data_IF_830836937247
#
_entry.id   IF_830836937247
#
_cell.length_a   1.000
_cell.length_b   1.000
_cell.length_c   1.000
_cell.angle_alpha   90.00
_cell.angle_beta   90.00
_cell.angle_gamma   90.00
#
_symmetry.space_group_name_H-M   'P 1'
#
loop_
_entity.id
_entity.type
_entity.pdbx_description
1 polymer ?
#
# COMPACT_ATOMS: atom_id res chain seq x y z
N UNK A 1 29.08 -6.05 -20.91
CA UNK A 1 27.41 -5.55 -21.27
C UNK A 1 26.78 -6.83 -20.89
N UNK A 2 26.48 -6.64 -19.58
CA UNK A 2 25.53 -7.52 -19.39
C UNK A 2 24.05 -7.52 -20.22
N UNK A 3 23.66 -9.01 -20.30
CA UNK A 3 22.65 -9.27 -21.16
C UNK A 3 21.54 -8.70 -20.09
N UNK A 4 20.41 -7.76 -21.13
CA UNK A 4 19.39 -8.04 -19.99
C UNK A 4 18.65 -9.16 -19.69
N UNK A 5 18.15 -9.21 -18.40
CA UNK A 5 17.98 -10.74 -17.64
C UNK A 5 16.50 -10.97 -17.73
N UNK A 6 15.85 -10.98 -19.01
CA UNK A 6 14.16 -11.56 -19.08
C UNK A 6 13.39 -12.18 -18.08
N UNK A 7 12.97 -11.28 -17.46
CA UNK A 7 11.92 -11.91 -16.17
C UNK A 7 10.77 -12.30 -16.93
N UNK A 8 10.55 -14.13 -16.75
CA UNK A 8 8.74 -14.28 -17.02
C UNK A 8 8.08 -13.60 -15.61
N UNK A 9 7.06 -13.64 -16.05
CA UNK A 9 6.29 -13.15 -14.81
C UNK A 9 5.27 -13.74 -15.15
N UNK A 10 4.50 -14.86 -14.35
CA UNK A 10 3.17 -15.63 -14.31
C UNK A 10 3.06 -15.60 -13.50
N UNK A 11 1.46 -15.76 -12.67
CA UNK A 11 0.43 -16.64 -13.30
C UNK A 11 -0.85 -16.05 -12.67
N UNK A 12 -1.83 -14.99 -13.31
CA UNK A 12 -3.19 -14.92 -12.95
C UNK A 12 -3.55 -16.38 -12.96
N UNK A 13 -4.45 -16.67 -11.55
CA UNK A 13 -5.25 -17.80 -10.88
C UNK A 13 -5.80 -17.95 -12.08
N UNK A 14 -5.87 -19.08 -13.16
CA UNK A 14 -6.70 -19.20 -13.99
C UNK A 14 -8.38 -19.35 -14.17
N UNK A 15 -8.61 -19.45 -13.13
CA UNK A 15 -10.24 -20.09 -12.54
C UNK A 15 -11.03 -19.37 -11.91
N UNK A 16 -10.60 -18.06 -10.91
CA UNK A 16 -11.03 -17.21 -10.34
C UNK A 16 -12.63 -16.89 -10.94
N UNK A 17 -13.48 -17.11 -11.11
CA UNK A 17 -14.07 -16.62 -12.09
C UNK A 17 -15.12 -14.91 -10.67
N UNK A 18 -15.56 -15.54 -9.94
CA UNK A 18 -15.56 -14.33 -8.96
C UNK A 18 -15.68 -14.87 -7.64
N UNK A 19 -15.13 -14.76 -6.57
CA UNK A 19 -14.73 -14.79 -5.48
C UNK A 19 -14.96 -13.47 -3.94
N UNK A 20 -16.15 -14.03 -3.26
CA UNK A 20 -16.31 -13.42 -2.13
C UNK A 20 -15.29 -13.40 -1.08
N UNK A 21 -14.77 -12.26 -0.87
CA UNK A 21 -13.49 -12.08 0.11
C UNK A 21 -14.22 -11.99 1.92
N UNK A 22 -14.71 -11.06 1.46
CA UNK A 22 -15.70 -10.66 2.97
C UNK A 22 -17.44 -9.91 2.09
N UNK A 23 -18.21 -9.61 3.04
CA UNK A 23 -19.32 -8.85 2.12
C UNK A 23 -19.26 -7.84 2.13
N UNK A 24 -18.20 -7.40 1.95
CA UNK A 24 -18.35 -5.56 1.32
C UNK A 24 -16.78 -5.62 0.03
N UNK A 25 -16.48 -6.99 0.25
CA UNK A 25 -15.35 -7.03 -0.88
C UNK A 25 -15.57 -8.18 -1.40
N UNK A 26 -15.08 -7.86 -3.09
CA UNK A 26 -15.56 -8.95 -3.82
C UNK A 26 -14.29 -8.71 -5.19
N UNK A 27 -13.66 -10.21 -4.89
CA UNK A 27 -12.58 -10.85 -6.60
C UNK A 27 -13.41 -11.23 -7.38
N UNK A 28 -13.20 -10.31 -8.77
CA UNK A 28 -13.82 -11.04 -9.69
C UNK A 28 -12.90 -10.45 -10.98
N UNK A 29 -12.74 -11.21 -12.28
CA UNK A 29 -12.43 -11.16 -13.42
C UNK A 29 -12.82 -9.98 -14.17
N UNK A 30 -12.15 -9.14 -14.92
CA UNK A 30 -12.63 -8.35 -15.89
C UNK A 30 -13.30 -8.97 -16.55
N UNK A 31 -14.73 -8.77 -17.18
CA UNK A 31 -15.64 -8.72 -18.72
C UNK A 31 -14.69 -8.11 -19.92
N UNK A 32 -14.61 -8.39 -20.65
CA UNK A 32 -14.11 -7.76 -22.24
C UNK A 32 -14.80 -6.18 -22.79
N UNK A 33 -16.08 -6.10 -21.88
CA UNK A 33 -16.89 -4.88 -21.98
C UNK A 33 -15.92 -4.08 -20.93
N UNK A 34 -15.95 -4.94 -20.09
CA UNK A 34 -15.43 -3.62 -18.93
C UNK A 34 -13.60 -3.31 -19.36
N UNK A 35 -12.64 -4.26 -19.91
CA UNK A 35 -11.70 -4.02 -20.55
C UNK A 35 -11.81 -3.02 -21.67
N UNK A 36 -12.71 -3.24 -22.47
CA UNK A 36 -12.58 -2.32 -23.64
C UNK A 36 -12.82 -0.88 -22.71
N UNK A 37 -13.82 -0.97 -22.10
CA UNK A 37 -14.56 0.48 -20.98
C UNK A 37 -13.33 0.94 -20.59
N UNK A 38 -12.69 0.42 -19.66
CA UNK A 38 -11.49 1.18 -18.39
C UNK A 38 -10.36 1.40 -19.13
N UNK A 39 -9.92 0.48 -20.38
CA UNK A 39 -8.75 0.62 -21.16
C UNK A 39 -8.43 1.05 -22.76
N UNK A 40 -9.76 1.20 -23.17
CA UNK A 40 -9.82 1.18 -24.71
C UNK A 40 -9.31 -0.31 -25.74
N UNK A 41 -9.12 -1.59 -24.56
CA UNK A 41 -8.44 -2.57 -25.47
C UNK A 41 -9.42 -3.49 -26.40
N UNK A 42 -8.99 -4.01 -27.41
CA UNK A 42 -10.43 -4.69 -27.86
C UNK A 42 -9.10 -5.66 -28.70
N UNK A 43 -9.88 -7.03 -28.67
CA UNK A 43 -9.42 -7.88 -28.68
C UNK A 43 -7.86 -8.77 -28.41
N UNK A 44 -7.84 -8.59 -26.92
CA UNK A 44 -6.52 -8.66 -26.41
C UNK A 44 -5.73 -10.15 -26.39
N UNK A 45 -5.25 -10.31 -26.36
CA UNK A 45 -4.33 -11.59 -26.56
C UNK A 45 -3.50 -11.61 -25.49
N UNK A 46 -3.38 -13.16 -24.51
CA UNK A 46 -2.99 -13.24 -23.77
C UNK A 46 -1.53 -14.60 -24.09
N UNK A 47 -0.48 -14.29 -23.53
CA UNK A 47 0.16 -15.24 -23.47
C UNK A 47 -0.06 -16.04 -22.60
N UNK A 48 0.62 -17.66 -22.18
CA UNK A 48 0.35 -18.74 -21.53
C UNK A 48 0.58 -18.18 -19.98
N UNK A 49 1.07 -16.96 -19.71
CA UNK A 49 1.17 -16.67 -18.06
C UNK A 49 -0.02 -15.56 -17.93
N UNK A 50 -0.82 -15.29 -18.84
CA UNK A 50 -1.95 -14.08 -18.63
C UNK A 50 -1.17 -12.78 -18.66
N UNK A 51 0.07 -12.57 -19.58
CA UNK A 51 -0.08 -11.21 -19.65
C UNK A 51 -0.20 -10.66 -21.40
N UNK A 52 -0.58 -9.55 -20.90
CA UNK A 52 -1.24 -8.78 -22.55
C UNK A 52 -0.10 -8.98 -23.63
N UNK A 53 -0.19 -10.04 -24.57
CA UNK A 53 0.62 -10.40 -25.33
C UNK A 53 0.36 -9.50 -27.08
N UNK A 54 -0.73 -9.16 -27.00
CA UNK A 54 -1.20 -8.59 -28.03
C UNK A 54 -2.76 -7.75 -27.98
N UNK A 55 -2.69 -6.07 -28.23
CA UNK A 55 -4.40 -5.46 -28.53
C UNK A 55 -4.11 -5.23 -29.59
N UNK A 56 -6.08 -4.82 -30.24
CA UNK A 56 -6.16 -3.64 -30.73
C UNK A 56 -6.41 -2.39 -29.87
N UNK A 57 -6.44 -1.16 -30.14
CA UNK A 57 -6.07 0.22 -29.69
C UNK A 57 -7.88 0.43 -30.77
N UNK A 58 -8.52 0.66 -29.68
CA UNK A 58 -10.14 1.26 -30.42
C UNK A 58 -9.53 2.98 -30.47
N UNK A 59 -9.25 3.71 -31.72
CA UNK A 59 -9.11 4.86 -31.30
C UNK A 59 -10.71 5.37 -31.92
N UNK A 60 -11.31 5.52 -31.08
CA UNK A 60 -13.11 5.80 -30.99
C UNK A 60 -12.48 7.44 -30.41
N UNK A 61 -13.77 8.44 -31.04
CA UNK A 61 -13.84 9.52 -30.37
C UNK A 61 -13.83 9.62 -28.96
N UNK A 62 -14.52 8.30 -28.25
CA UNK A 62 -14.32 8.23 -26.70
C UNK A 62 -12.86 7.96 -25.91
N UNK A 63 -11.69 7.83 -26.85
CA UNK A 63 -10.53 7.90 -26.43
C UNK A 63 -9.68 9.02 -26.42
N UNK A 64 -10.40 9.90 -26.87
CA UNK A 64 -10.44 11.56 -26.46
C UNK A 64 -11.09 11.63 -25.10
N UNK A 65 -12.60 11.42 -24.61
CA UNK A 65 -12.97 11.98 -23.52
C UNK A 65 -12.57 10.62 -21.91
N UNK A 66 -12.17 9.43 -21.78
CA UNK A 66 -11.97 8.21 -20.85
C UNK A 66 -10.88 7.69 -21.27
N UNK A 67 -9.83 7.88 -22.19
CA UNK A 67 -8.78 7.60 -22.14
C UNK A 67 -7.65 7.89 -21.14
N UNK A 68 -7.86 7.87 -19.65
CA UNK A 68 -7.15 8.27 -18.74
C UNK A 68 -5.65 8.07 -18.46
N UNK A 69 -5.44 7.23 -19.30
CA UNK A 69 -3.83 6.46 -19.47
C UNK A 69 -3.20 7.06 -20.58
N UNK A 70 -4.14 7.39 -22.02
CA UNK A 70 -3.82 7.04 -22.84
C UNK A 70 -3.13 8.86 -23.48
N UNK A 71 -3.05 9.36 -22.11
CA UNK A 71 -2.55 10.92 -22.79
C UNK A 71 -1.27 11.44 -23.27
N UNK A 72 -1.29 12.34 -24.42
CA UNK A 72 -0.23 12.03 -25.35
C UNK A 72 0.94 12.68 -24.96
N UNK A 73 1.25 13.29 -23.85
CA UNK A 73 2.50 14.13 -22.73
C UNK A 73 2.90 13.28 -22.07
N UNK A 74 2.85 12.53 -21.47
CA UNK A 74 3.43 11.68 -20.55
C UNK A 74 3.86 9.56 -21.65
N UNK A 75 4.44 10.04 -21.91
CA UNK A 75 5.04 8.17 -22.47
C UNK A 75 5.40 7.60 -21.38
N UNK A 76 4.67 7.06 -20.27
CA UNK A 76 5.35 5.99 -19.08
C UNK A 76 6.17 5.12 -19.58
N UNK A 77 7.48 4.56 -19.66
CA UNK A 77 8.38 3.46 -19.88
C UNK A 77 7.17 2.71 -20.97
N UNK A 78 7.08 1.94 -22.23
CA UNK A 78 6.41 1.51 -22.88
C UNK A 78 5.90 0.20 -22.69
N UNK A 79 6.91 -0.47 -21.83
CA UNK A 79 6.49 -2.07 -21.04
C UNK A 79 5.58 -1.58 -19.67
N UNK A 80 5.61 -0.32 -19.42
CA UNK A 80 4.83 -0.41 -18.04
C UNK A 80 3.10 -0.16 -18.22
N UNK A 81 2.99 0.32 -19.35
CA UNK A 81 1.87 0.26 -20.30
C UNK A 81 0.91 -1.13 -20.28
N UNK A 82 1.89 -1.68 -21.08
CA UNK A 82 1.44 -3.59 -21.36
C UNK A 82 1.34 -4.08 -19.91
N UNK A 83 1.83 -3.40 -19.06
CA UNK A 83 1.76 -4.12 -17.91
C UNK A 83 0.64 -3.77 -16.83
N UNK A 84 0.40 -2.67 -17.10
CA UNK A 84 -0.74 -1.79 -16.87
C UNK A 84 -2.24 -2.71 -17.47
N UNK A 85 -2.17 -2.18 -18.72
CA UNK A 85 -3.04 -2.99 -19.39
C UNK A 85 -3.28 -4.76 -19.72
N UNK A 86 -2.24 -5.23 -18.95
CA UNK A 86 -2.63 -6.90 -18.59
C UNK A 86 -3.32 -6.94 -17.23
N UNK A 87 -3.97 -6.36 -16.41
CA UNK A 87 -4.73 -6.31 -15.41
C UNK A 87 -5.74 -7.41 -15.67
N UNK A 88 -6.36 -8.35 -14.67
CA UNK A 88 -7.44 -9.53 -15.37
C UNK A 88 -8.32 -9.49 -14.58
N UNK A 89 -8.03 -9.23 -13.14
CA UNK A 89 -8.79 -8.89 -12.32
C UNK A 89 -9.34 -7.72 -11.68
N UNK A 90 -10.59 -7.18 -10.50
CA UNK A 90 -10.93 -6.19 -9.94
C UNK A 90 -11.14 -6.42 -8.54
N UNK A 91 -11.03 -5.61 -7.90
CA UNK A 91 -11.51 -6.12 -6.47
C UNK A 91 -12.69 -4.95 -6.78
N UNK A 92 -13.95 -5.50 -6.16
CA UNK A 92 -15.57 -4.60 -6.12
C UNK A 92 -15.26 -4.82 -4.81
N UNK A 93 -15.64 -2.92 -4.09
CA UNK A 93 -15.63 -2.32 -3.22
C UNK A 93 -16.94 -1.92 -3.16
N UNK A 94 -17.91 -1.33 -2.20
CA UNK A 94 -19.04 -1.10 -2.16
C UNK A 94 -18.94 0.38 -1.76
N UNK A 95 -18.12 0.95 -1.02
CA UNK A 95 -17.50 2.47 -0.81
C UNK A 95 -16.51 2.80 -0.45
N UNK A 96 -16.13 3.98 -0.91
CA UNK A 96 -14.71 4.79 -0.57
C UNK A 96 -14.06 4.34 0.31
N UNK A 97 -14.75 4.58 1.36
CA UNK A 97 -13.83 4.39 3.41
C UNK A 97 -13.36 2.96 3.05
N UNK A 98 -14.10 2.24 2.97
CA UNK A 98 -14.04 0.45 2.97
C UNK A 98 -12.85 0.02 1.65
N UNK A 99 -12.68 1.13 0.67
CA UNK A 99 -11.60 0.69 -0.29
C UNK A 99 -10.40 1.59 0.29
N UNK A 100 -10.56 2.72 0.95
CA UNK A 100 -9.53 3.00 1.36
C UNK A 100 -9.09 2.51 2.98
N UNK A 101 -9.25 1.31 3.70
CA UNK A 101 -9.16 0.68 4.22
C UNK A 101 -8.58 -0.40 3.79
N UNK A 102 -9.15 -0.85 2.75
CA UNK A 102 -8.18 -1.87 1.58
C UNK A 102 -7.17 -1.40 1.39
N UNK A 103 -7.15 -0.53 1.19
CA UNK A 103 -5.49 0.15 0.27
C UNK A 103 -4.46 -0.23 1.31
N UNK A 104 -4.95 -0.16 2.71
CA UNK A 104 -3.70 0.33 3.43
C UNK A 104 -3.38 -0.68 4.19
N UNK A 105 -4.73 -2.39 3.77
CA UNK A 105 -4.21 -3.38 4.25
C UNK A 105 -3.14 -3.93 3.47
N UNK A 106 -3.07 -3.33 1.69
CA UNK A 106 -2.15 -3.78 0.97
C UNK A 106 -1.30 -2.77 1.39
N UNK A 107 -0.99 -1.72 1.73
CA UNK A 107 0.11 -1.02 1.97
C UNK A 107 1.04 -1.72 3.00
N UNK A 108 0.25 -1.91 3.94
CA UNK A 108 1.08 -2.82 5.59
C UNK A 108 1.41 -4.44 4.90
N UNK A 109 1.22 -4.99 3.81
CA UNK A 109 1.88 -6.11 3.44
C UNK A 109 3.00 -5.94 2.12
N UNK A 110 2.82 -4.66 1.66
CA UNK A 110 3.56 -4.36 0.62
C UNK A 110 3.75 -2.50 0.05
N UNK A 111 4.59 -2.19 0.78
CA UNK A 111 4.51 -0.55 0.85
C UNK A 111 5.24 -0.07 -0.13
N UNK A 112 5.89 -0.67 -1.01
CA UNK A 112 6.57 -0.44 -2.10
C UNK A 112 5.70 -0.67 -3.62
N UNK A 113 4.75 -1.67 -3.45
CA UNK A 113 4.58 -2.18 -4.66
C UNK A 113 3.01 -2.01 -4.96
N UNK A 114 2.36 -0.80 -4.14
CA UNK A 114 0.91 -0.34 -5.03
C UNK A 114 1.00 0.95 -5.13
N UNK A 115 0.39 0.95 -6.61
CA UNK A 115 -0.02 2.66 -6.96
C UNK A 115 -1.10 3.25 -6.69
N UNK A 116 -1.56 4.35 -7.23
CA UNK A 116 -3.15 4.87 -6.75
C UNK A 116 -4.15 3.69 -7.15
N UNK A 117 -4.85 3.57 -6.29
CA UNK A 117 -6.22 3.15 -7.06
C UNK A 117 -6.86 4.12 -7.75
N UNK A 118 -7.62 3.62 -8.52
CA UNK A 118 -8.49 4.24 -9.61
C UNK A 118 -10.06 3.25 -8.77
N UNK A 119 -10.65 4.62 -8.77
CA UNK A 119 -12.24 4.45 -8.08
C UNK A 119 -12.89 4.81 -9.52
N UNK A 120 -13.96 4.07 -10.33
CA UNK A 120 -14.88 4.52 -11.22
C UNK A 120 -16.43 3.86 -10.86
N UNK A 121 -16.80 5.40 -10.30
CA UNK A 121 -18.33 5.22 -9.98
C UNK A 121 -19.37 5.68 -11.42
N UNK A 122 -20.30 4.76 -11.28
CA UNK A 122 -20.89 4.73 -12.56
C UNK A 122 -22.34 5.60 -12.17
N UNK A 123 -22.25 6.22 -12.98
CA UNK A 123 -23.49 7.30 -13.17
C UNK A 123 -25.12 7.34 -14.37
N UNK A 124 -25.92 7.76 -13.22
CA UNK A 124 -27.56 7.55 -14.05
C UNK A 124 -27.95 7.56 -15.32
N UNK A 125 -26.84 8.24 -16.64
CA UNK A 125 -27.00 7.83 -17.89
C UNK A 125 -26.87 6.71 -18.72
N UNK A 126 -27.23 5.55 -18.28
CA UNK A 126 -27.31 4.85 -18.81
C UNK A 126 -26.22 4.05 -19.22
N UNK A 127 -25.52 2.90 -18.65
CA UNK A 127 -24.82 1.93 -18.01
C UNK A 127 -24.96 1.84 -16.32
N UNK A 128 -26.01 1.16 -15.97
CA UNK A 128 -25.71 0.81 -14.25
C UNK A 128 -25.51 -0.30 -14.17
N UNK A 129 -24.37 -0.59 -13.53
CA UNK A 129 -23.97 -1.27 -13.09
C UNK A 129 -23.35 -0.74 -10.95
N UNK A 130 -23.61 -1.14 -10.37
CA UNK A 130 -23.47 -0.80 -8.70
C UNK A 130 -23.10 0.47 -8.49
N UNK A 131 -22.95 0.74 -6.88
CA UNK A 131 -22.50 1.81 -6.23
C UNK A 131 -20.95 1.05 -5.96
N UNK A 132 -20.09 0.71 -6.61
CA UNK A 132 -19.42 -0.31 -6.31
C UNK A 132 -17.84 0.42 -6.93
N UNK A 133 -17.00 0.83 -6.06
CA UNK A 133 -15.86 1.47 -6.78
C UNK A 133 -15.13 0.37 -6.71
N UNK A 134 -14.41 0.10 -8.19
CA UNK A 134 -13.64 -1.28 -8.63
C UNK A 134 -11.92 -0.80 -8.88
N UNK A 135 -11.23 -1.34 -7.94
CA UNK A 135 -9.84 -1.30 -7.84
C UNK A 135 -9.25 -2.07 -8.68
N UNK A 136 -8.98 -1.62 -9.66
CA UNK A 136 -7.71 -1.96 -11.07
C UNK A 136 -6.85 -1.75 -10.42
N UNK A 137 -5.95 -2.90 -10.44
CA UNK A 137 -4.28 -2.81 -9.74
C UNK A 137 -3.16 -2.17 -11.15
N UNK A 138 -3.22 -0.97 -10.79
CA UNK A 138 -1.89 -0.83 -11.76
C UNK A 138 -0.83 -0.16 -11.01
N UNK A 139 0.63 -0.39 -11.11
CA UNK A 139 1.50 0.56 -11.03
C UNK A 139 2.31 0.37 -9.69
N UNK A 140 3.76 -0.34 -9.79
CA UNK A 140 4.65 0.35 -8.82
C UNK A 140 5.20 1.82 -9.29
N UNK A 141 4.65 2.78 -8.60
CA UNK A 141 5.03 3.88 -8.71
C UNK A 141 6.55 4.28 -8.63
N UNK A 142 6.95 4.69 -10.13
CA UNK A 142 8.42 5.53 -9.84
C UNK A 142 9.50 4.94 -9.06
N UNK A 143 9.44 3.94 -8.38
CA UNK A 143 10.59 3.65 -7.66
C UNK A 143 11.40 2.45 -7.63
N UNK A 144 10.30 1.21 -8.55
CA UNK A 144 11.48 0.00 -8.95
C UNK A 144 10.62 -0.51 -9.80
N UNK A 145 10.70 -0.50 -11.19
CA UNK A 145 10.42 -1.12 -12.49
C UNK A 145 9.77 -2.88 -12.69
N UNK A 146 9.03 -2.76 -11.35
CA UNK A 146 8.88 -3.93 -11.18
C UNK A 146 7.05 -3.55 -10.96
N UNK A 147 6.52 -4.88 -11.76
CA UNK A 147 4.85 -5.12 -11.61
C UNK A 147 5.23 -6.52 -9.97
N UNK A 148 4.15 -5.97 -8.56
CA UNK A 148 4.68 -6.87 -8.37
C UNK A 148 3.40 -8.26 -8.41
N UNK A 149 4.22 -9.65 -8.34
CA UNK A 149 3.52 -10.87 -8.58
C UNK A 149 2.57 -11.03 -7.65
N UNK A 150 1.13 -10.90 -7.52
CA UNK A 150 0.40 -10.95 -6.41
C UNK A 150 -0.20 -12.64 -6.80
N UNK A 151 -0.46 -13.11 -5.57
CA UNK A 151 -0.37 -14.68 -5.85
C UNK A 151 -1.99 -14.11 -4.52
N UNK A 152 -2.90 -15.09 -5.44
CA UNK A 152 -4.44 -15.08 -4.39
C UNK A 152 -4.55 -15.15 -2.72
N UNK A 153 -2.96 -15.92 -2.31
CA UNK A 153 -2.82 -15.61 -1.11
C UNK A 153 -2.44 -14.59 -0.70
N UNK A 154 -2.04 -13.74 -1.46
CA UNK A 154 -1.26 -12.45 -0.88
C UNK A 154 -2.49 -11.15 -0.85
N UNK A 155 -3.75 -11.56 -1.87
CA UNK A 155 -5.05 -10.54 -1.70
C UNK A 155 -5.83 -11.22 -0.44
N UNK A 156 -5.62 -12.73 -0.28
CA UNK A 156 -6.54 -13.38 1.13
C UNK A 156 -5.42 -12.79 2.76
N UNK A 157 -4.22 -12.51 2.41
CA UNK A 157 -3.70 -11.77 3.70
C UNK A 157 -3.90 -10.33 3.69
N UNK A 158 -4.14 -9.50 2.45
CA UNK A 158 -4.73 -8.01 2.57
C UNK A 158 -6.13 -8.00 3.26
N UNK A 159 -6.69 -9.29 2.76
CA UNK A 159 -8.35 -9.09 3.10
C UNK A 159 -8.42 -9.12 4.74
N UNK A 160 -7.38 -10.13 5.28
CA UNK A 160 -7.36 -10.53 6.80
C UNK A 160 -7.00 -9.57 7.43
N UNK A 161 -6.09 -8.55 6.97
CA UNK A 161 -5.52 -6.96 7.78
C UNK A 161 -7.01 -6.39 7.30
N UNK A 162 -7.42 -6.20 6.33
CA UNK A 162 -8.69 -5.22 5.71
C UNK A 162 -9.59 -5.29 7.06
N UNK A 163 -9.95 -6.90 7.51
CA UNK A 163 -11.16 -7.15 8.45
C UNK A 163 -10.49 -6.46 9.94
N UNK A 164 -9.27 -6.37 10.17
CA UNK A 164 -8.48 -6.28 11.74
C UNK A 164 -8.62 -4.69 11.03
N UNK A 165 -8.78 -3.90 9.91
CA UNK A 165 -8.78 -2.36 10.27
C UNK A 165 -9.80 -2.11 10.32
N UNK A 166 -11.26 -2.69 9.32
CA UNK A 166 -12.26 -2.44 9.27
C UNK A 166 -12.97 -2.52 10.87
N UNK A 167 -12.74 -4.01 11.78
CA UNK A 167 -13.22 -3.62 13.07
C UNK A 167 -12.62 -2.78 13.90
N UNK A 168 -11.77 -2.09 14.20
CA UNK A 168 -11.12 -0.84 14.01
C UNK A 168 -11.40 0.58 13.85
N UNK A 169 -12.59 0.40 12.70
CA UNK A 169 -12.85 2.11 11.77
C UNK A 169 -12.96 3.01 12.69
N UNK A 170 -13.45 3.02 13.82
CA UNK A 170 -14.00 4.38 14.88
C UNK A 170 -13.01 4.43 15.96
N UNK A 171 -11.69 3.65 15.80
CA UNK A 171 -10.15 4.03 16.61
C UNK A 171 -9.61 5.44 15.61
N UNK A 172 -9.86 6.89 16.78
CA UNK A 172 -9.56 7.75 16.67
C UNK A 172 -7.93 7.97 16.21
N UNK A 173 -7.23 6.89 16.84
CA UNK A 173 -5.89 6.88 16.69
C UNK A 173 -5.58 6.12 15.47
N UNK A 174 -6.12 5.11 15.22
CA UNK A 174 -6.03 4.42 14.05
C UNK A 174 -6.00 4.96 12.87
N UNK A 175 -7.58 6.54 12.71
CA UNK A 175 -8.19 7.04 11.82
C UNK A 175 -6.21 7.73 11.43
N UNK A 176 -6.10 8.55 12.34
CA UNK A 176 -4.81 9.27 12.81
C UNK A 176 -3.69 8.65 11.67
N UNK A 177 -3.28 7.11 12.65
CA UNK A 177 -2.16 6.78 11.68
C UNK A 177 -2.21 6.04 10.45
N UNK A 178 -3.83 5.77 10.06
CA UNK A 178 -3.86 5.54 8.94
C UNK A 178 -3.61 6.51 7.78
N UNK A 179 -4.14 7.84 7.61
CA UNK A 179 -3.83 9.10 7.09
C UNK A 179 -2.41 9.28 6.95
N UNK A 180 -1.56 9.20 7.99
CA UNK A 180 -0.23 9.32 8.42
C UNK A 180 0.54 8.66 7.30
N UNK A 181 -0.04 7.03 7.55
CA UNK A 181 0.81 6.51 6.81
C UNK A 181 0.58 6.08 5.53
N UNK A 182 -0.47 6.41 4.67
CA UNK A 182 -1.05 6.21 3.48
C UNK A 182 -0.45 7.35 2.88
N UNK A 183 -0.57 8.41 3.25
CA UNK A 183 0.23 10.16 2.97
C UNK A 183 1.62 9.61 2.96
N UNK A 184 2.21 9.29 3.69
CA UNK A 184 3.52 8.60 3.75
C UNK A 184 4.44 7.84 2.74
N UNK A 185 3.10 7.02 2.28
CA UNK A 185 3.31 5.89 1.13
C UNK A 185 2.90 5.83 -0.17
N UNK A 186 2.38 7.22 -0.26
CA UNK A 186 1.80 7.55 -1.24
C UNK A 186 2.43 7.72 -2.32
N UNK A 187 2.07 8.21 -3.71
CA UNK A 187 3.22 8.46 -5.11
C UNK A 187 2.82 9.72 -5.14
N UNK A 188 2.63 10.82 -4.32
CA UNK A 188 2.69 12.22 -4.82
C UNK A 188 4.27 12.58 -4.84
N UNK A 189 4.13 13.94 -4.97
CA UNK A 189 5.14 13.95 -5.23
C UNK A 189 5.93 14.88 -3.93
N UNK A 190 5.43 13.88 -2.64
CA UNK A 190 6.26 14.76 -1.44
C UNK A 190 7.85 14.71 -1.14
N UNK A 191 7.96 15.68 -0.54
CA UNK A 191 9.62 15.61 0.20
C UNK A 191 9.61 14.20 1.30
N UNK A 192 10.78 13.98 1.03
CA UNK A 192 11.03 12.44 2.09
C UNK A 192 11.53 12.68 3.48
N UNK A 193 11.70 13.57 3.37
CA UNK A 193 11.46 14.45 5.06
C UNK A 193 10.40 14.73 5.93
N UNK A 194 9.63 15.01 4.79
CA UNK A 194 8.06 15.21 5.28
C UNK A 194 7.73 13.83 5.50
N UNK A 195 7.53 12.68 4.94
CA UNK A 195 7.12 10.95 5.11
C UNK A 195 8.08 10.59 6.24
N UNK A 196 9.34 10.84 6.32
CA UNK A 196 10.56 10.51 7.42
C UNK A 196 9.61 10.97 9.04
N UNK A 197 9.11 12.25 8.70
CA UNK A 197 8.76 12.66 9.81
C UNK A 197 7.28 11.87 10.40
N UNK A 198 6.42 11.78 9.15
CA UNK A 198 4.54 10.96 9.27
C UNK A 198 5.20 9.48 10.44
N UNK A 199 6.18 8.78 9.37
CA UNK A 199 6.54 7.87 9.96
C UNK A 199 7.14 7.45 11.44
N UNK A 200 7.99 8.67 11.67
CA UNK A 200 8.34 8.36 13.20
C UNK A 200 7.38 9.24 14.01
N UNK A 201 5.97 10.30 13.20
CA UNK A 201 5.00 10.39 14.48
C UNK A 201 4.11 8.96 14.52
N UNK A 202 3.89 8.41 13.85
CA UNK A 202 3.65 7.06 14.07
C UNK A 202 4.21 6.17 15.52
N UNK A 203 5.02 6.28 15.15
CA UNK A 203 5.78 5.51 16.26
C UNK A 203 5.88 6.40 17.50
N UNK A 204 5.82 7.29 17.62
CA UNK A 204 5.66 8.37 18.99
C UNK A 204 4.31 8.14 19.06
N UNK A 205 3.36 7.99 18.31
CA UNK A 205 1.41 7.77 18.60
C UNK A 205 1.62 6.44 19.19
N UNK A 206 2.25 5.56 19.26
CA UNK A 206 1.96 4.29 19.51
C UNK A 206 2.59 3.74 20.47
N UNK A 207 4.12 4.65 20.91
CA UNK A 207 5.21 3.84 22.05
C UNK A 207 5.24 5.11 22.62
N UNK A 208 4.74 6.41 22.74
CA UNK A 208 3.96 7.69 23.50
C UNK A 208 2.71 8.02 24.19
N UNK A 209 2.22 7.00 23.99
CA UNK A 209 0.62 7.65 24.53
C UNK A 209 0.47 8.64 25.46
N UNK A 210 1.25 8.71 26.17
CA UNK A 210 1.63 9.85 27.19
C UNK A 210 2.76 10.88 27.07
N UNK A 211 2.42 11.74 27.07
CA UNK A 211 3.68 13.16 27.08
C UNK A 211 4.60 12.78 28.06
N UNK A 212 5.95 12.99 27.54
CA UNK A 212 6.82 13.16 29.02
C UNK A 212 7.97 13.54 29.02
N UNK A 213 8.92 13.85 29.44
CA UNK A 213 10.24 14.38 29.23
C UNK A 213 11.33 13.87 28.76
N UNK A 214 11.34 12.34 28.94
CA UNK A 214 12.25 11.83 28.13
C UNK A 214 11.97 10.70 27.07
N UNK A 215 11.10 11.57 26.09
CA UNK A 215 10.67 10.81 24.88
C UNK A 215 11.55 9.48 24.02
N UNK A 216 13.22 10.25 23.43
CA UNK A 216 13.91 9.59 22.89
C UNK A 216 14.27 8.93 23.30
N UNK A 217 14.49 8.38 24.79
CA UNK A 217 15.17 7.08 25.42
C UNK A 217 14.12 6.01 25.82
N UNK A 218 12.70 6.65 26.27
CA UNK A 218 11.85 5.54 26.36
C UNK A 218 11.05 4.83 25.13
N UNK A 219 10.81 5.72 24.29
CA UNK A 219 10.96 5.51 22.38
C UNK A 219 11.66 4.74 22.24
N UNK A 220 12.71 4.67 21.98
CA UNK A 220 14.21 3.09 21.52
C UNK A 220 13.72 2.27 22.55
N UNK A 221 13.51 2.43 23.46
CA UNK A 221 13.26 0.82 24.56
C UNK A 221 11.91 0.27 23.85
N UNK A 222 10.90 0.89 24.55
CA UNK A 222 9.43 0.57 23.65
C UNK A 222 9.58 -0.12 23.20
N UNK A 223 10.00 0.29 21.84
CA UNK A 223 10.15 -0.16 19.98
C UNK A 223 11.24 -1.94 20.18
N UNK A 224 12.08 -1.51 20.72
CA UNK A 224 12.84 -2.52 20.67
C UNK A 224 12.26 -3.68 21.50
N UNK A 225 12.04 -3.72 22.49
CA UNK A 225 11.25 -5.01 23.43
C UNK A 225 9.93 -5.29 22.68
N UNK A 226 8.85 -4.01 22.09
CA UNK A 226 7.61 -5.22 21.62
C UNK A 226 8.26 -5.65 20.35
N UNK A 227 9.83 -5.44 19.89
CA UNK A 227 10.10 -6.07 18.24
C UNK A 227 10.39 -7.23 18.64
N UNK A 228 10.86 -7.30 19.91
CA UNK A 228 11.64 -8.73 20.27
C UNK A 228 10.30 -10.03 20.90
N UNK A 229 9.37 -8.97 21.32
CA UNK A 229 8.03 -9.87 22.09
C UNK A 229 7.63 -10.54 20.85
N UNK A 230 7.14 -9.72 19.71
CA UNK A 230 5.93 -9.76 19.13
C UNK A 230 6.63 -10.28 17.47
N UNK A 231 8.14 -9.70 17.51
CA UNK A 231 8.70 -10.08 16.32
C UNK A 231 9.87 -10.96 16.43
N UNK A 232 10.30 -11.23 16.97
CA UNK A 232 11.33 -12.07 17.55
C UNK A 232 12.59 -11.38 16.85
N UNK A 233 12.87 -10.02 17.01
CA UNK A 233 14.20 -9.52 16.51
C UNK A 233 15.30 -8.95 17.78
N UNK A 234 15.92 -8.77 17.10
CA UNK A 234 17.42 -8.77 18.12
C UNK A 234 17.00 -6.60 19.07
N UNK A 235 16.58 -7.08 20.30
CA UNK A 235 16.41 -5.40 20.46
C UNK A 235 17.67 -4.61 20.93
N UNK A 236 18.97 -5.24 20.74
CA UNK A 236 19.90 -4.42 20.84
C UNK A 236 20.07 -3.64 19.50
N UNK A 237 19.86 -4.66 18.59
CA UNK A 237 19.82 -4.08 17.18
C UNK A 237 18.91 -2.44 16.50
N UNK A 238 17.59 -3.29 17.36
CA UNK A 238 16.17 -2.63 16.70
C UNK A 238 16.81 -0.69 17.74
N UNK A 239 16.91 -1.18 18.57
CA UNK A 239 17.47 -0.12 19.89
C UNK A 239 18.42 1.13 19.07
N UNK A 240 19.31 0.66 18.88
CA UNK A 240 20.48 1.63 17.61
C UNK A 240 20.19 1.87 16.79
N UNK A 241 19.08 1.32 15.93
CA UNK A 241 18.29 1.54 14.90
C UNK A 241 17.60 2.96 14.56
N UNK A 242 16.47 2.55 15.73
CA UNK A 242 15.56 3.46 16.20
C UNK A 242 16.04 4.78 16.97
N UNK A 243 17.75 4.86 18.06
CA UNK A 243 18.18 6.01 17.83
C UNK A 243 18.70 6.66 17.16
N UNK A 244 19.23 6.24 16.17
CA UNK A 244 19.65 6.80 14.55
C UNK A 244 18.52 7.37 13.45
N UNK A 245 17.43 7.00 13.61
CA UNK A 245 16.01 7.50 12.61
C UNK A 245 15.67 8.87 13.92
N UNK A 246 15.63 8.44 15.53
CA UNK A 246 15.43 9.92 16.16
C UNK A 246 16.58 10.86 15.47
N UNK A 247 17.48 10.73 15.87
CA UNK A 247 18.42 11.32 15.38
C UNK A 247 18.34 12.09 14.10
N UNK A 248 17.96 11.96 12.90
CA UNK A 248 17.51 12.01 11.79
C UNK A 248 16.29 13.01 11.99
N UNK A 249 15.16 12.41 12.51
CA UNK A 249 13.82 13.39 12.51
C UNK A 249 14.52 14.51 13.65
N UNK A 250 15.18 14.69 14.65
CA UNK A 250 15.43 15.30 15.14
C UNK A 250 16.01 16.45 14.31
N UNK A 251 17.28 16.14 13.05
CA UNK A 251 17.68 17.03 12.20
C UNK A 251 16.94 18.01 11.08
N UNK A 252 15.54 17.00 11.17
CA UNK A 252 14.50 17.31 9.99
C UNK A 252 13.53 18.34 10.63
N UNK A 253 13.56 18.12 12.02
CA UNK A 253 12.24 19.06 12.36
C UNK A 253 13.20 20.40 12.72
N UNK A 254 14.24 20.94 13.17
CA UNK A 254 15.11 21.76 13.50
C UNK A 254 15.73 22.46 12.62
N UNK A 255 16.30 21.47 10.98
CA UNK A 255 16.94 22.06 10.23
C UNK A 255 16.46 22.30 8.94
N UNK A 256 15.43 21.42 8.58
CA UNK A 256 14.83 21.26 7.20
C UNK A 256 15.49 20.25 6.82
N UNK A 257 16.33 19.92 7.41
CA UNK A 257 16.98 18.54 5.98
C UNK A 257 18.31 17.62 7.05
N UNK A 258 18.39 16.03 6.73
CA UNK A 258 19.58 15.60 7.59
C UNK A 258 19.64 14.65 5.82
N UNK A 259 21.25 14.79 6.18
CA UNK A 259 21.63 13.42 4.83
C UNK A 259 21.30 11.91 4.90
N UNK A 260 21.49 11.40 6.19
CA UNK A 260 20.99 10.11 6.53
C UNK A 260 19.68 10.05 6.31
N UNK A 261 18.97 10.70 6.26
CA UNK A 261 17.17 10.42 5.86
C UNK A 261 16.83 9.57 4.51
N UNK A 262 17.69 9.26 3.63
CA UNK A 262 17.57 8.17 2.56
C UNK A 262 18.27 7.13 3.00
N UNK A 263 19.09 6.91 3.91
CA UNK A 263 19.37 5.74 4.45
C UNK A 263 18.81 5.14 5.49
N UNK A 264 17.99 5.90 6.25
CA UNK A 264 17.28 5.17 7.33
C UNK A 264 15.47 5.15 7.17
N UNK A 265 15.13 5.59 6.14
CA UNK A 265 13.77 5.74 5.72
C UNK A 265 13.62 4.52 5.45
N UNK A 266 14.33 3.17 4.73
CA UNK A 266 13.39 1.71 4.62
C UNK A 266 12.94 0.84 6.10
N UNK A 267 13.99 1.01 6.60
CA UNK A 267 14.24 0.68 7.80
C UNK A 267 12.80 1.53 8.90
N UNK A 268 12.66 2.46 9.08
CA UNK A 268 11.54 3.30 9.45
C UNK A 268 10.23 3.10 9.07
N UNK A 269 10.32 3.15 7.78
CA UNK A 269 9.05 1.90 6.95
C UNK A 269 8.37 1.03 7.49
N UNK A 270 9.86 -0.31 7.96
CA UNK A 270 9.24 -1.07 8.01
C UNK A 270 8.73 -1.55 9.61
N UNK A 271 9.71 -0.54 10.31
CA UNK A 271 8.97 -0.60 11.84
C UNK A 271 7.99 0.08 11.79
N UNK A 272 7.36 1.23 11.12
CA UNK A 272 6.10 1.81 11.31
C UNK A 272 5.07 0.77 10.67
N UNK A 273 5.47 0.14 9.66
CA UNK A 273 4.61 -1.02 9.03
C UNK A 273 4.13 -2.15 10.39
N UNK A 274 5.38 -3.13 10.96
CA UNK A 274 4.72 -3.89 11.50
C UNK A 274 4.66 -3.41 13.03
N UNK A 275 4.72 -1.85 13.18
CA UNK A 275 4.40 -1.36 14.92
C UNK A 275 2.58 -1.11 14.20
N UNK A 276 2.17 -1.04 13.26
CA UNK A 276 0.75 -0.73 13.16
C UNK A 276 0.18 -2.41 13.08
N UNK A 277 0.82 -3.58 12.31
CA UNK A 277 0.02 -4.58 12.40
C UNK A 277 0.00 -5.31 14.04
N UNK A 278 0.85 -4.62 14.61
CA UNK A 278 1.01 -5.29 15.66
C UNK A 278 -0.41 -4.50 16.79
N UNK A 279 -0.48 -3.58 16.66
CA UNK A 279 -1.78 -2.73 17.26
C UNK A 279 -2.91 -3.04 16.56
N UNK A 280 -3.36 -3.55 15.07
CA UNK A 280 -4.23 -3.81 14.83
C UNK A 280 -4.62 -5.43 15.19
N UNK A 281 -3.53 -6.05 15.59
CA UNK A 281 -3.38 -7.49 16.24
C UNK A 281 -4.03 -7.60 18.04
N UNK A 282 -2.77 -6.20 18.47
CA UNK A 282 -3.45 -6.38 19.84
C UNK A 282 -3.12 -4.48 20.47
N UNK A 283 -3.95 -4.17 20.51
CA UNK A 283 -4.26 -2.81 20.62
C UNK A 283 -3.70 -2.02 22.02
N UNK A 284 -3.89 -3.46 23.12
CA UNK A 284 -3.77 -3.41 24.64
C UNK A 284 -2.17 -3.25 24.75
N UNK A 285 -1.22 -3.85 24.19
CA UNK A 285 0.09 -3.93 23.69
C UNK A 285 1.37 -2.47 23.87
N UNK A 286 0.33 -1.45 23.15
CA UNK A 286 0.39 0.29 23.28
C UNK A 286 0.10 1.05 24.35
N UNK A 287 -0.45 0.42 25.32
CA UNK A 287 -1.58 0.65 26.55
C UNK A 287 -0.05 1.33 27.68
N UNK A 288 0.25 2.63 28.17
CA UNK A 288 1.55 2.87 29.01
C UNK A 288 1.95 2.01 30.09
N UNK A 289 0.61 1.30 30.64
CA UNK A 289 1.22 0.07 31.39
C UNK A 289 2.24 -1.24 31.13
N UNK A 290 1.75 -1.34 30.01
CA UNK A 290 1.98 -2.85 29.26
C UNK A 290 3.10 -2.24 28.86
N UNK A 291 3.03 -1.40 28.12
CA UNK A 291 5.17 -0.81 27.44
C UNK A 291 5.79 -0.55 28.67
N UNK A 292 5.51 -0.35 29.62
CA UNK A 292 6.33 -0.38 30.41
C UNK A 292 6.70 -1.66 31.23
N UNK A 293 5.74 -2.22 31.34
CA UNK A 293 5.98 -4.14 31.64
C UNK A 293 6.70 -4.73 30.65
N UNK A 294 6.94 -4.52 29.74
CA UNK A 294 7.42 -4.87 28.29
C UNK A 294 8.74 -4.48 28.55
N UNK A 295 8.80 -3.00 29.04
CA UNK A 295 10.32 -2.24 28.97
C UNK A 295 10.91 -3.23 29.62
N UNK A 296 10.59 -3.64 30.95
CA UNK A 296 10.88 -4.45 32.29
C UNK A 296 11.60 -5.43 31.68
N UNK A 297 11.37 -5.95 30.83
CA UNK A 297 10.88 -7.69 30.70
C UNK A 297 12.72 -7.90 29.69
#
# INVERSE_FOLDING_TARGET
MSKPTIYPIPIYPADVENKELTTNITLRKLTDVEKLHFFGIENAKYDPNGILSGFDVRRTTLSKEIGFLLDKNYEPDVNLKYKFLSAQYCIEITDGELANLFYMGMKLLFPEKMGLIVGIKEGERGYEYGYGIHYINPISTGIRNSIPDWKLRDIEQAVTIFSKIERLKNDDKLQIIRDKYLYAVSDENIKRENRFIDLVTILEMLYLPNEGIELGYRLKIRIAKVFKKFQNRNATEVFKNVGKIYGVRSGLVHNGKHTETGKWYPILLEYARESIKIYLDNQKAFNENELDVISLE
#
